data_IF_085082836877
#
_entry.id   IF_085082836877
#
_cell.length_a   1.000
_cell.length_b   1.000
_cell.length_c   1.000
_cell.angle_alpha   90.00
_cell.angle_beta   90.00
_cell.angle_gamma   90.00
#
_symmetry.space_group_name_H-M   'P 1'
#
loop_
_entity.id
_entity.type
_entity.pdbx_description
1 polymer ?
#
# COMPACT_ATOMS: atom_id res chain seq x y z
N UNK A 1 18.13 -17.20 -17.50
CA UNK A 1 17.02 -17.43 -16.32
C UNK A 1 17.04 -16.08 -16.16
N UNK A 2 16.44 -15.06 -16.35
CA UNK A 2 16.64 -14.19 -15.43
C UNK A 2 15.92 -14.17 -14.30
N UNK A 3 16.47 -13.03 -13.39
CA UNK A 3 16.28 -13.36 -11.79
C UNK A 3 14.80 -11.52 -12.37
N UNK A 4 13.75 -12.15 -11.96
CA UNK A 4 12.87 -11.05 -12.20
C UNK A 4 12.77 -10.26 -10.64
N UNK A 5 13.39 -9.46 -10.52
CA UNK A 5 14.06 -8.07 -9.28
C UNK A 5 12.42 -8.16 -8.53
N UNK A 6 11.90 -8.66 -7.33
CA UNK A 6 10.82 -7.75 -7.05
C UNK A 6 10.70 -6.27 -6.98
N UNK A 7 10.40 -5.90 -7.68
CA UNK A 7 9.96 -4.18 -8.22
C UNK A 7 8.48 -3.90 -7.59
N UNK A 8 8.61 -2.83 -7.27
CA UNK A 8 7.44 -1.69 -6.87
C UNK A 8 6.78 -1.88 -7.98
N UNK A 9 6.69 -1.51 -9.23
CA UNK A 9 5.87 -2.04 -10.57
C UNK A 9 5.23 -3.69 -9.95
N UNK A 10 5.90 -4.57 -9.64
CA UNK A 10 4.89 -5.84 -9.15
C UNK A 10 4.13 -5.45 -7.93
N UNK A 11 3.96 -4.37 -7.31
CA UNK A 11 3.20 -4.55 -5.91
C UNK A 11 2.34 -3.66 -6.74
N UNK A 12 2.58 -2.61 -7.33
CA UNK A 12 1.57 -2.00 -7.94
C UNK A 12 0.45 -1.88 -8.73
N UNK A 13 1.36 -3.22 -9.58
CA UNK A 13 0.72 -4.06 -10.76
C UNK A 13 -0.77 -5.04 -9.99
N UNK A 14 -0.86 -5.38 -8.96
CA UNK A 14 -1.95 -5.60 -8.50
C UNK A 14 -3.29 -5.06 -8.24
N UNK A 15 -3.20 -3.47 -8.35
CA UNK A 15 -3.67 -2.63 -8.36
C UNK A 15 -4.33 -1.97 -9.68
N UNK A 16 -5.47 -1.82 -9.56
CA UNK A 16 -6.80 -1.24 -10.94
C UNK A 16 -6.10 0.13 -11.11
N UNK A 17 -5.94 0.83 -12.71
CA UNK A 17 -5.79 2.59 -12.85
C UNK A 17 -5.52 3.63 -11.79
N UNK A 18 -7.28 3.41 -10.88
CA UNK A 18 -7.80 4.60 -10.11
C UNK A 18 -7.31 4.03 -8.77
N UNK A 19 -7.27 2.78 -8.49
CA UNK A 19 -6.02 2.23 -6.89
C UNK A 19 -4.79 2.59 -6.82
N UNK A 20 -4.09 2.13 -8.37
CA UNK A 20 -2.93 2.79 -8.49
C UNK A 20 -2.71 4.46 -8.17
N UNK A 21 -3.37 5.31 -9.14
CA UNK A 21 -3.29 6.99 -8.76
C UNK A 21 -3.31 7.21 -7.58
N UNK A 22 -4.11 6.15 -6.47
CA UNK A 22 -4.66 6.95 -5.18
C UNK A 22 -3.51 6.40 -4.01
N UNK A 23 -3.35 4.85 -4.10
CA UNK A 23 -1.89 4.51 -3.77
C UNK A 23 -0.55 5.66 -4.14
N UNK A 24 -0.21 5.82 -5.32
CA UNK A 24 0.98 6.82 -5.83
C UNK A 24 0.49 8.54 -5.46
N UNK A 25 -0.19 8.72 -4.77
CA UNK A 25 -0.81 10.40 -4.53
C UNK A 25 0.41 10.87 -4.02
N UNK A 26 0.01 12.29 -4.53
CA UNK A 26 1.43 12.97 -3.83
C UNK A 26 1.38 13.76 -2.37
N UNK A 27 1.30 14.66 -2.04
CA UNK A 27 1.71 14.99 -0.79
C UNK A 27 0.06 15.93 -0.03
N UNK A 28 -0.79 16.07 -0.91
CA UNK A 28 -1.61 16.74 -0.90
C UNK A 28 -2.92 16.02 -0.55
N UNK A 29 -3.83 16.83 0.51
CA UNK A 29 -5.07 15.57 0.82
C UNK A 29 -5.88 14.66 0.01
N UNK A 30 -5.97 13.66 -0.44
CA UNK A 30 -6.91 13.27 -0.77
C UNK A 30 -8.32 12.48 -0.48
N UNK A 31 -9.24 12.87 -1.10
CA UNK A 31 -10.71 11.99 -0.62
C UNK A 31 -11.21 11.04 -1.70
N UNK A 32 -11.19 9.43 -0.95
CA UNK A 32 -11.48 8.45 -1.40
C UNK A 32 -12.94 7.79 -1.64
N UNK A 33 -13.87 8.12 -2.53
CA UNK A 33 -15.35 7.94 -2.24
C UNK A 33 -15.22 6.51 -3.28
N UNK A 34 -15.43 5.40 -2.23
CA UNK A 34 -16.06 3.91 -3.22
C UNK A 34 -16.67 3.27 -2.51
N UNK A 35 -17.50 2.28 -2.94
CA UNK A 35 -18.80 1.08 -2.75
C UNK A 35 -17.77 0.58 -2.02
N UNK A 36 -19.06 -0.62 -1.61
CA UNK A 36 -18.36 -1.80 -0.72
C UNK A 36 -17.77 -2.60 -1.26
N UNK A 37 -16.82 -3.39 -0.76
CA UNK A 37 -15.86 -4.58 -1.80
C UNK A 37 -14.73 -3.73 -3.25
N UNK A 38 -14.79 -2.71 -2.76
CA UNK A 38 -14.32 -1.75 -4.28
C UNK A 38 -12.46 -1.56 -4.06
N UNK A 39 -11.87 -2.33 -2.99
CA UNK A 39 -10.68 -2.54 -2.74
C UNK A 39 -9.91 -1.37 -1.54
N UNK A 40 -10.99 -0.33 -0.97
CA UNK A 40 -10.05 0.65 -0.74
C UNK A 40 -9.03 -0.02 0.62
N UNK A 41 -9.50 -0.95 1.09
CA UNK A 41 -8.66 -1.22 2.27
C UNK A 41 -7.23 -1.34 1.54
N UNK A 42 -7.35 -2.50 0.34
CA UNK A 42 -6.01 -2.73 -0.62
C UNK A 42 -5.35 -1.40 -0.85
N UNK A 43 -6.13 -0.88 -1.48
CA UNK A 43 -5.62 0.73 -1.65
C UNK A 43 -4.57 1.42 -0.82
N UNK A 44 -5.18 1.45 0.63
CA UNK A 44 -4.88 2.05 1.63
C UNK A 44 -3.31 1.32 2.12
N UNK A 45 -3.50 -0.07 1.95
CA UNK A 45 -2.28 -0.86 2.47
C UNK A 45 -0.76 -0.82 1.29
N UNK A 46 -1.34 -0.71 0.24
CA UNK A 46 -0.33 -0.40 -0.95
C UNK A 46 0.18 1.50 -0.89
N UNK A 47 -0.67 2.09 -0.75
CA UNK A 47 -0.33 3.48 -0.03
C UNK A 47 0.93 3.63 0.52
N UNK A 48 0.76 3.08 2.21
CA UNK A 48 1.44 3.09 3.23
C UNK A 48 2.87 2.29 2.25
N UNK A 49 2.75 1.29 1.94
CA UNK A 49 3.91 0.39 1.28
C UNK A 49 5.07 1.73 0.51
N UNK A 50 3.79 2.44 -0.65
CA UNK A 50 4.86 3.18 -1.64
C UNK A 50 5.15 4.25 -0.57
N UNK A 51 4.59 4.68 0.32
CA UNK A 51 5.22 5.80 1.03
C UNK A 51 6.34 5.51 1.09
N UNK A 52 6.64 4.44 2.03
CA UNK A 52 7.64 3.58 2.92
C UNK A 52 8.54 3.51 1.79
N UNK A 53 8.66 2.89 0.50
CA UNK A 53 9.40 2.90 -0.58
C UNK A 53 10.12 3.86 -1.45
N UNK A 54 9.15 5.13 -0.86
CA UNK A 54 9.70 6.32 -1.33
C UNK A 54 11.05 7.10 -0.28
N UNK A 55 11.03 6.10 0.86
CA UNK A 55 11.58 6.86 2.03
C UNK A 55 10.82 7.41 3.31
N UNK A 56 9.60 7.28 3.16
CA UNK A 56 9.08 8.30 4.34
C UNK A 56 9.58 6.83 5.95
N UNK A 57 10.02 7.42 6.46
CA UNK A 57 9.78 6.44 7.79
C UNK A 57 8.69 6.08 8.70
N UNK A 58 8.14 4.58 8.46
CA UNK A 58 6.90 4.18 9.10
C UNK A 58 6.44 4.76 10.25
N UNK A 59 7.36 5.07 11.21
CA UNK A 59 6.88 5.54 12.39
C UNK A 59 6.56 6.95 12.24
N UNK A 60 6.50 7.77 10.52
CA UNK A 60 5.82 8.83 10.92
C UNK A 60 4.27 8.73 10.00
N UNK A 61 4.19 7.41 10.02
CA UNK A 61 2.53 6.88 9.03
C UNK A 61 1.68 6.66 10.27
N UNK A 62 0.58 7.63 9.97
CA UNK A 62 -0.59 7.09 11.18
C UNK A 62 -1.94 6.52 9.95
N UNK A 63 -1.89 5.27 10.07
CA UNK A 63 -3.10 4.73 10.06
C UNK A 63 -4.00 4.28 10.81
N UNK A 64 -5.33 5.02 10.89
CA UNK A 64 -6.87 4.96 11.56
C UNK A 64 -7.87 4.05 10.91
N UNK A 65 -8.28 3.61 11.91
CA UNK A 65 -9.34 2.60 11.89
C UNK A 65 -10.76 2.21 12.56
N UNK A 66 -11.78 1.96 12.66
CA UNK A 66 -12.62 1.89 13.65
C UNK A 66 -12.19 1.01 14.55
N UNK A 67 -12.01 0.02 13.81
CA UNK A 67 -11.65 -1.38 15.06
C UNK A 67 -10.27 -2.13 15.24
N UNK A 68 -9.51 -1.87 16.61
CA UNK A 68 -8.30 -2.79 16.94
C UNK A 68 -8.16 -4.14 15.88
N UNK A 69 -9.22 -4.63 15.29
CA UNK A 69 -9.11 -5.76 14.52
C UNK A 69 -8.77 -4.96 12.98
N UNK A 70 -9.46 -4.45 12.72
CA UNK A 70 -9.39 -3.98 11.29
C UNK A 70 -7.71 -2.95 11.34
N UNK A 71 -7.52 -2.51 12.70
CA UNK A 71 -5.84 -1.79 12.57
C UNK A 71 -4.81 -3.09 12.68
N UNK A 72 -5.16 -3.74 13.48
CA UNK A 72 -4.02 -5.35 13.30
C UNK A 72 -4.36 -5.97 11.73
N UNK A 73 -5.48 -6.15 11.03
CA UNK A 73 -5.12 -6.51 9.63
C UNK A 73 -4.88 -5.72 8.60
N UNK A 74 -4.52 -4.35 8.43
CA UNK A 74 -4.04 -3.39 7.91
C UNK A 74 -2.71 -3.51 8.39
N UNK A 75 -1.84 -3.37 9.29
CA UNK A 75 -0.55 -3.73 9.67
C UNK A 75 -0.03 -4.99 8.82
N UNK A 76 -1.06 -6.12 9.14
CA UNK A 76 -0.39 -7.09 8.95
C UNK A 76 -0.10 -7.51 7.36
N UNK A 77 -1.37 -6.38 6.61
CA UNK A 77 -1.16 -6.25 4.98
C UNK A 77 0.26 -5.52 4.64
N UNK A 78 0.10 -5.00 5.31
CA UNK A 78 1.30 -3.46 4.83
C UNK A 78 2.89 -4.04 5.09
N UNK A 79 2.91 -5.05 6.19
CA UNK A 79 3.90 -5.76 6.23
C UNK A 79 4.45 -6.92 4.85
N UNK A 80 3.24 -7.62 4.81
CA UNK A 80 3.19 -8.87 3.41
C UNK A 80 3.48 -8.30 1.96
N UNK A 81 3.35 -6.85 1.81
CA UNK A 81 3.56 -5.97 0.53
C UNK A 81 5.17 -5.52 0.77
N UNK A 82 5.65 -4.98 2.02
CA UNK A 82 6.59 -5.24 2.20
C UNK A 82 7.56 -6.16 2.13
N UNK A 83 6.96 -7.28 2.47
CA UNK A 83 8.23 -8.60 2.35
C UNK A 83 8.16 -9.06 0.97
N UNK A 84 7.39 -8.39 -0.05
CA UNK A 84 7.44 -8.65 -1.04
C UNK A 84 7.96 -7.85 -1.59
N UNK A 85 8.52 -6.92 -1.46
CA UNK A 85 9.95 -5.60 -1.93
C UNK A 85 10.84 -5.93 -1.74
N UNK A 86 10.96 -6.06 -0.50
CA UNK A 86 12.47 -6.90 -0.06
C UNK A 86 12.72 -8.28 -0.74
N UNK A 87 12.49 -9.00 -0.88
CA UNK A 87 12.34 -10.07 -1.43
C UNK A 87 13.42 -10.29 -2.86
N UNK A 88 13.22 -8.58 -3.11
CA UNK A 88 13.87 -8.42 -4.60
C UNK A 88 15.00 -7.33 -4.89
N UNK A 89 15.91 -7.53 -2.94
CA UNK A 89 17.08 -6.61 -2.84
C UNK A 89 18.39 -7.92 -2.51
#
# INVERSE_FOLDING_TARGET
MNQESASIETVLGELNPPQRQAACHGDSPLLIVAGAGTGKTTTLAHRVAWLIHEGTDASRILLLTFTRRASAEMVRRVEAILRQLDSGR
#
